data_IF_864950921819
#
_entry.id   IF_864950921819
#
_cell.length_a   1.000
_cell.length_b   1.000
_cell.length_c   1.000
_cell.angle_alpha   90.00
_cell.angle_beta   90.00
_cell.angle_gamma   90.00
#
_symmetry.space_group_name_H-M   'P 1'
#
loop_
_entity.id
_entity.type
_entity.pdbx_description
1 polymer ?
#
# COMPACT_ATOMS: atom_id res chain seq x y z
N UNK A 1 16.26 20.15 10.01
CA UNK A 1 16.48 18.40 10.61
C UNK A 1 15.21 17.58 9.43
N UNK A 2 16.14 16.51 8.87
CA UNK A 2 14.96 15.92 8.00
C UNK A 2 13.92 14.81 8.62
N UNK A 3 12.78 14.86 8.15
CA UNK A 3 12.26 13.76 8.35
C UNK A 3 10.93 13.27 7.60
N UNK A 4 10.67 12.18 7.40
CA UNK A 4 9.63 11.22 5.95
C UNK A 4 8.54 11.89 5.95
N UNK A 5 8.19 12.88 5.82
CA UNK A 5 6.49 13.80 5.35
C UNK A 5 5.29 13.05 4.59
N UNK A 6 6.05 12.14 3.70
CA UNK A 6 4.84 11.09 2.54
C UNK A 6 6.06 10.41 1.73
N UNK A 7 5.56 9.58 1.45
CA UNK A 7 5.46 8.23 0.57
C UNK A 7 4.94 8.62 -0.55
N UNK A 8 5.54 8.88 -1.61
CA UNK A 8 4.96 8.89 -2.88
C UNK A 8 4.89 7.68 -4.09
N UNK A 9 3.61 7.42 -4.37
CA UNK A 9 3.29 6.04 -4.99
C UNK A 9 3.03 6.38 -6.60
N UNK A 10 3.95 6.07 -7.69
CA UNK A 10 3.63 6.28 -9.11
C UNK A 10 2.35 5.55 -9.06
N UNK A 11 1.62 5.19 -9.66
CA UNK A 11 0.29 4.90 -10.52
C UNK A 11 -0.55 5.13 -11.39
N UNK A 12 -1.20 4.26 -11.85
CA UNK A 12 -1.90 4.30 -13.17
C UNK A 12 -3.44 5.04 -13.82
N UNK A 13 -3.69 5.05 -12.42
CA UNK A 13 -5.05 5.23 -12.40
C UNK A 13 -5.23 5.71 -10.97
N UNK A 14 -5.05 7.10 -10.42
CA UNK A 14 -4.78 7.88 -9.35
C UNK A 14 -6.07 7.57 -8.59
N UNK A 15 -7.07 7.07 -9.51
CA UNK A 15 -9.03 7.24 -8.73
C UNK A 15 -9.18 5.95 -8.19
N UNK A 16 -8.61 4.98 -9.32
CA UNK A 16 -8.65 3.73 -8.65
C UNK A 16 -7.79 3.08 -7.46
N UNK A 17 -6.48 3.74 -7.60
CA UNK A 17 -5.42 3.32 -7.02
C UNK A 17 -5.94 4.01 -4.96
N UNK A 18 -6.71 5.04 -5.24
CA UNK A 18 -6.93 5.87 -4.26
C UNK A 18 -8.56 5.07 -3.72
N UNK A 19 -9.00 4.37 -3.99
CA UNK A 19 -10.01 3.10 -4.54
C UNK A 19 -9.88 2.35 -2.78
N UNK A 20 -8.55 1.68 -3.42
CA UNK A 20 -7.87 0.58 -2.93
C UNK A 20 -7.39 1.16 -1.58
N UNK A 21 -6.30 2.04 -1.42
CA UNK A 21 -5.40 2.53 -0.27
C UNK A 21 -6.40 2.92 0.70
N UNK A 22 -7.28 3.91 0.39
CA UNK A 22 -8.24 4.00 1.45
C UNK A 22 -8.98 3.34 2.39
N UNK A 23 -9.38 2.15 1.74
CA UNK A 23 -10.31 1.34 2.03
C UNK A 23 -9.33 0.49 3.30
N UNK A 24 -7.93 -0.38 1.97
CA UNK A 24 -6.85 -1.01 2.92
C UNK A 24 -6.14 -0.45 3.95
N UNK A 25 -6.22 0.60 3.65
CA UNK A 25 -5.55 1.83 5.26
C UNK A 25 -6.37 2.42 5.81
N UNK A 26 -7.62 1.98 5.89
CA UNK A 26 -8.75 3.22 6.53
C UNK A 26 -7.75 4.82 6.51
N UNK A 27 -7.79 5.09 5.35
CA UNK A 27 -7.08 6.77 4.99
C UNK A 27 -8.38 7.12 4.24
N UNK A 28 -8.30 8.08 4.15
CA UNK A 28 -9.06 9.42 3.48
C UNK A 28 -8.19 10.54 2.90
N UNK A 29 -9.07 11.36 1.54
CA UNK A 29 -7.94 12.36 1.36
C UNK A 29 -7.74 13.62 2.23
N UNK A 30 -6.54 13.76 2.05
CA UNK A 30 -6.06 15.60 3.08
C UNK A 30 -7.35 16.39 2.58
N UNK A 31 -7.52 16.92 3.99
CA UNK A 31 -8.49 17.88 3.63
C UNK A 31 -8.39 18.86 2.91
N UNK A 32 -7.07 19.88 2.52
CA UNK A 32 -6.27 21.10 1.95
C UNK A 32 -5.98 20.27 0.13
N UNK A 33 -6.86 19.51 -0.48
CA UNK A 33 -6.47 19.44 -1.55
C UNK A 33 -7.44 19.04 -2.53
N UNK A 34 -7.28 19.67 -3.84
CA UNK A 34 -8.42 19.35 -5.01
C UNK A 34 -8.71 18.47 -5.24
N UNK A 35 -10.12 18.15 -5.01
CA UNK A 35 -11.22 17.08 -4.91
C UNK A 35 -10.97 16.55 -5.96
N UNK A 36 -10.99 16.91 -7.32
CA UNK A 36 -11.22 16.38 -8.54
C UNK A 36 -9.56 16.57 -9.38
N UNK A 37 -8.69 16.13 -8.79
CA UNK A 37 -7.43 16.43 -9.06
C UNK A 37 -6.78 14.53 -10.11
N UNK A 38 -6.87 14.53 -11.47
CA UNK A 38 -6.92 12.89 -11.85
C UNK A 38 -5.28 12.51 -11.51
N UNK A 39 -4.68 13.73 -11.05
CA UNK A 39 -3.40 13.31 -11.60
C UNK A 39 -2.50 13.41 -9.99
N UNK A 40 -3.40 12.95 -9.53
CA UNK A 40 -2.13 13.68 -7.87
C UNK A 40 -3.72 13.08 -6.82
N UNK A 41 -3.32 13.02 -5.36
CA UNK A 41 -3.91 12.95 -4.02
C UNK A 41 -3.23 12.26 -3.08
N UNK A 42 -3.85 12.67 -1.83
CA UNK A 42 -2.49 12.73 -0.87
C UNK A 42 -3.55 11.78 0.39
N UNK A 43 -3.27 11.10 0.86
CA UNK A 43 -4.30 9.72 1.44
C UNK A 43 -3.43 10.23 2.96
N UNK A 44 -4.35 10.51 4.32
CA UNK A 44 -3.77 10.04 5.17
C UNK A 44 -4.77 9.64 6.49
N UNK A 45 -4.30 8.83 7.41
CA UNK A 45 -5.15 8.30 8.69
C UNK A 45 -6.75 9.41 8.65
N UNK A 46 -7.40 8.27 8.79
CA UNK A 46 -8.90 8.83 8.70
C UNK A 46 -9.17 9.63 9.80
N UNK A 47 -9.22 9.26 11.11
CA UNK A 47 -8.78 9.34 12.47
C UNK A 47 -7.75 10.46 13.53
N UNK A 48 -6.99 10.76 12.16
CA UNK A 48 -6.01 11.20 12.89
C UNK A 48 -4.60 10.60 13.57
N UNK A 49 -4.38 8.93 13.10
CA UNK A 49 -3.44 8.32 13.47
C UNK A 49 -2.40 8.67 13.35
N UNK A 50 -1.65 7.95 13.58
CA UNK A 50 0.10 8.58 13.54
C UNK A 50 0.49 7.53 12.06
N UNK A 51 0.02 6.91 11.38
CA UNK A 51 0.64 6.31 9.90
C UNK A 51 0.76 7.36 8.82
N UNK A 52 1.86 7.50 8.03
CA UNK A 52 2.57 8.02 7.14
C UNK A 52 1.67 8.21 6.24
N UNK A 53 1.35 10.23 5.36
CA UNK A 53 0.99 9.87 4.64
C UNK A 53 1.22 9.25 3.29
N UNK A 54 0.12 8.87 2.59
CA UNK A 54 0.34 8.22 1.01
C UNK A 54 0.38 8.76 0.19
N UNK A 55 0.18 9.42 -0.93
CA UNK A 55 0.50 10.32 -2.30
C UNK A 55 0.26 9.19 -3.27
N UNK A 56 -0.80 9.59 -4.07
CA UNK A 56 -0.66 8.74 -5.46
C UNK A 56 -0.54 9.95 -6.34
N UNK A 57 0.40 9.55 -6.98
CA UNK A 57 0.76 10.02 -8.18
C UNK A 57 0.54 9.79 -9.26
N UNK A 58 0.19 10.09 -10.92
CA UNK A 58 0.08 9.91 -12.11
C UNK A 58 1.35 9.65 -12.40
N UNK A 59 1.74 8.04 -13.34
CA UNK A 59 3.19 7.67 -13.65
C UNK A 59 3.43 6.79 -14.23
N UNK A 60 3.54 7.43 -15.43
CA UNK A 60 4.12 6.48 -16.77
C UNK A 60 5.34 5.24 -16.59
N UNK A 61 5.75 5.65 -15.45
CA UNK A 61 7.00 4.70 -15.33
C UNK A 61 6.64 3.07 -15.10
N UNK A 62 6.89 2.13 -15.99
CA UNK A 62 6.50 0.89 -15.73
C UNK A 62 6.78 0.15 -13.95
N UNK A 63 5.68 -0.60 -13.82
CA UNK A 63 6.23 -1.38 -12.80
C UNK A 63 6.95 -2.21 -12.53
N UNK A 64 7.82 -2.25 -11.32
CA UNK A 64 8.67 -2.73 -11.22
C UNK A 64 8.34 -4.33 -10.53
N UNK A 65 8.90 -5.52 -10.61
CA UNK A 65 8.61 -7.27 -10.51
C UNK A 65 9.07 -6.80 -8.91
N UNK A 66 10.45 -6.63 -9.16
CA UNK A 66 11.04 -6.60 -7.83
C UNK A 66 11.73 -4.97 -7.26
N UNK A 67 10.78 -4.35 -6.75
CA UNK A 67 10.88 -3.03 -6.74
C UNK A 67 12.19 -2.62 -5.50
N UNK A 68 12.44 -1.52 -5.80
CA UNK A 68 14.03 -1.16 -5.01
C UNK A 68 13.10 -0.44 -3.49
N UNK A 69 12.22 0.11 -3.82
CA UNK A 69 10.95 0.76 -2.03
C UNK A 69 9.64 -0.06 -2.51
N UNK A 70 9.58 -0.41 -1.49
CA UNK A 70 8.07 -1.02 -1.68
C UNK A 70 7.25 -0.58 0.23
N UNK A 71 6.43 -1.15 0.69
CA UNK A 71 5.84 -0.98 1.62
C UNK A 71 5.44 -1.61 2.55
N UNK A 72 5.61 -2.15 4.01
CA UNK A 72 5.95 -2.75 4.60
C UNK A 72 4.05 -2.62 5.70
N UNK A 73 2.80 -3.87 5.10
CA UNK A 73 2.06 -3.27 6.40
C UNK A 73 2.16 -4.36 7.29
N UNK A 74 1.78 -3.85 8.34
CA UNK A 74 1.95 -4.95 9.33
C UNK A 74 0.24 -5.33 10.21
N UNK A 75 0.49 -6.54 10.17
CA UNK A 75 -0.97 -7.32 10.40
C UNK A 75 -1.61 -7.86 11.61
N UNK A 76 -0.28 -8.17 12.43
CA UNK A 76 -0.36 -8.48 13.56
C UNK A 76 0.05 -10.03 13.66
N UNK A 77 -0.20 -11.10 14.33
CA UNK A 77 0.05 -12.51 13.93
C UNK A 77 -0.30 -12.89 12.84
N UNK A 78 0.09 -14.29 12.47
CA UNK A 78 -0.39 -15.28 11.67
C UNK A 78 -1.55 -15.23 11.15
N UNK A 79 -2.70 -15.27 11.92
CA UNK A 79 -3.91 -15.38 11.86
C UNK A 79 -4.44 -14.04 11.08
N UNK A 80 -4.12 -12.78 11.96
CA UNK A 80 -4.13 -11.72 11.25
C UNK A 80 -3.83 -11.18 10.04
N UNK A 81 -2.27 -12.09 9.78
CA UNK A 81 -1.70 -11.60 8.31
C UNK A 81 -2.93 -12.36 7.04
N UNK A 82 -3.57 -13.70 7.48
CA UNK A 82 -4.08 -14.65 6.66
C UNK A 82 -5.04 -13.55 6.05
N UNK A 83 -6.24 -13.47 7.28
CA UNK A 83 -7.53 -12.19 7.30
C UNK A 83 -6.87 -10.89 6.49
N UNK A 84 -6.05 -10.14 6.55
CA UNK A 84 -5.67 -9.23 5.50
C UNK A 84 -5.44 -9.50 4.30
N UNK A 85 -4.98 -10.64 4.03
CA UNK A 85 -4.78 -10.74 3.29
C UNK A 85 -5.76 -10.93 1.83
N UNK A 86 -6.78 -12.01 2.84
CA UNK A 86 -8.15 -11.90 2.20
C UNK A 86 -8.49 -10.94 1.94
N UNK A 87 -8.72 -10.03 3.06
CA UNK A 87 -9.97 -8.69 2.92
C UNK A 87 -9.10 -7.61 1.78
N UNK A 88 -7.70 -7.87 1.40
CA UNK A 88 -7.05 -7.26 0.40
C UNK A 88 -6.93 -7.52 -0.80
N UNK A 89 -7.10 -8.76 -1.13
CA UNK A 89 -7.92 -9.86 -2.08
C UNK A 89 -9.16 -9.36 -2.76
N UNK A 90 -10.59 -9.23 -1.84
CA UNK A 90 -11.47 -8.90 -2.17
C UNK A 90 -11.82 -7.33 -2.51
N UNK A 91 -10.69 -6.29 -1.94
CA UNK A 91 -10.64 -5.25 -2.68
C UNK A 91 -9.42 -4.91 -3.63
N UNK A 92 -9.09 -6.04 -4.18
CA UNK A 92 -8.47 -5.67 -5.52
C UNK A 92 -6.99 -6.11 -5.55
N UNK A 93 -6.73 -6.09 -4.94
CA UNK A 93 -4.76 -6.90 -4.35
C UNK A 93 -5.03 -8.33 -5.60
N UNK A 94 -3.55 -8.22 -5.72
CA UNK A 94 -3.35 -9.18 -6.51
C UNK A 94 -2.34 -10.25 -5.95
N UNK A 95 -2.36 -11.87 -5.66
CA UNK A 95 -1.39 -12.46 -5.34
C UNK A 95 -0.42 -12.71 -6.35
N UNK A 96 0.79 -12.29 -5.83
CA UNK A 96 2.30 -12.59 -7.08
C UNK A 96 2.94 -13.66 -6.87
N UNK A 97 3.17 -13.94 -7.90
CA UNK A 97 4.47 -15.11 -8.18
C UNK A 97 6.01 -14.65 -7.16
N UNK A 98 5.96 -14.64 -6.22
CA UNK A 98 7.13 -13.78 -5.95
C UNK A 98 8.51 -15.28 -5.60
N UNK A 99 9.70 -14.81 -6.19
CA UNK A 99 10.57 -16.11 -6.14
C UNK A 99 11.67 -15.76 -5.16
N UNK A 100 11.60 -14.80 -4.57
CA UNK A 100 12.67 -14.10 -3.32
C UNK A 100 12.74 -14.41 -2.22
N UNK A 101 11.23 -15.70 -1.79
CA UNK A 101 10.91 -15.51 -0.43
C UNK A 101 12.09 -16.32 0.32
N UNK A 102 12.81 -16.26 1.62
CA UNK A 102 13.41 -16.88 2.33
C UNK A 102 12.59 -18.41 2.84
N UNK A 103 13.26 -19.11 3.44
CA UNK A 103 12.86 -20.26 3.80
C UNK A 103 12.25 -20.38 5.01
N UNK A 104 11.74 -19.48 5.80
CA UNK A 104 10.35 -19.60 6.40
C UNK A 104 10.19 -17.77 6.23
N UNK A 105 9.25 -17.37 5.20
CA UNK A 105 8.86 -15.82 5.67
C UNK A 105 8.02 -15.32 6.57
N UNK A 106 8.41 -14.85 7.08
CA UNK A 106 7.39 -13.72 7.96
C UNK A 106 6.23 -12.51 6.99
N UNK A 107 6.46 -12.45 5.94
CA UNK A 107 5.88 -11.66 4.80
C UNK A 107 5.31 -12.28 3.84
N UNK A 108 4.06 -11.80 3.13
CA UNK A 108 3.58 -12.41 1.51
C UNK A 108 3.71 -11.08 1.10
N UNK A 109 4.13 -11.28 0.01
CA UNK A 109 4.48 -10.28 -1.19
C UNK A 109 2.36 -10.54 -2.31
N UNK A 110 2.15 -9.07 -2.39
CA UNK A 110 0.91 -8.64 -2.75
C UNK A 110 1.60 -7.82 -4.08
N UNK A 111 0.18 -7.21 -4.94
CA UNK A 111 0.09 -5.85 -5.91
C UNK A 111 -1.12 -5.59 -5.33
N UNK A 112 -1.06 -4.20 -5.29
CA UNK A 112 -2.07 -3.20 -5.79
C UNK A 112 -2.59 -3.52 -6.76
N UNK A 113 -4.05 -2.76 -6.95
CA UNK A 113 -4.65 -2.54 -8.16
C UNK A 113 -3.76 -2.25 -9.71
N UNK A 114 -2.55 -1.44 -9.17
CA UNK A 114 -1.89 -0.60 -10.52
C UNK A 114 -0.61 -1.52 -10.73
N UNK A 115 -0.38 -2.99 -9.72
CA UNK A 115 0.58 -3.25 -10.01
C UNK A 115 2.14 -3.14 -8.95
N UNK A 116 1.67 -2.21 -7.85
CA UNK A 116 3.11 -1.86 -7.07
C UNK A 116 3.05 -2.84 -6.18
N UNK A 117 3.93 -3.68 -5.87
CA UNK A 117 4.26 -4.48 -5.02
C UNK A 117 4.43 -4.14 -3.36
N UNK A 118 3.76 -4.68 -2.43
CA UNK A 118 3.96 -4.28 -1.13
C UNK A 118 3.74 -5.99 -0.08
N UNK A 119 4.22 -5.87 0.81
CA UNK A 119 4.32 -6.84 1.72
C UNK A 119 2.87 -6.43 3.23
N UNK A 120 2.76 -7.81 3.20
CA UNK A 120 1.75 -7.96 4.54
C UNK A 120 2.54 -8.76 5.45
N UNK A 121 3.17 -8.29 6.65
CA UNK A 121 3.62 -8.62 7.62
C UNK A 121 3.45 -9.41 8.80
N UNK A 122 3.81 -10.69 9.29
CA UNK A 122 3.20 -11.26 10.57
C UNK A 122 4.31 -10.52 11.78
N UNK A 123 4.20 -9.92 12.51
CA UNK A 123 5.02 -9.18 13.46
C UNK A 123 4.93 -9.79 15.11
N UNK A 124 4.41 -11.07 14.27
CA UNK A 124 4.58 -12.06 16.01
C UNK A 124 5.50 -12.58 15.87
N UNK A 125 6.13 -12.68 14.81
CA UNK A 125 7.04 -13.86 14.89
C UNK A 125 9.01 -13.73 15.14
N UNK A 126 9.00 -13.03 16.39
CA UNK A 126 10.31 -12.27 17.05
C UNK A 126 11.44 -12.72 16.52
#
# INVERSE_FOLDING_TARGET
>A
MLQIGTVVLGVTDVRRAAIFWTQALHYVPRADQAADDPTWTVLVPADGGSGAPLALGLSETPVQEHPRVHLDLYAGDAADQAAEIERLVALGAARVDWDLYPADPDFVVLADTEGNRFCVIDTNRG
#
